data_IF_207544749564
#
_entry.id   IF_207544749564
#
_cell.length_a   1.000
_cell.length_b   1.000
_cell.length_c   1.000
_cell.angle_alpha   90.00
_cell.angle_beta   90.00
_cell.angle_gamma   90.00
#
_symmetry.space_group_name_H-M   'P 1'
#
loop_
_entity.id
_entity.type
_entity.pdbx_description
1 polymer ?
#
# COMPACT_ATOMS: atom_id res chain seq x y z
N UNK A 1 7.11 33.38 0.11
CA UNK A 1 7.23 32.15 0.79
C UNK A 1 7.24 30.84 0.14
N UNK A 2 8.34 30.55 -0.05
CA UNK A 2 8.89 28.97 -0.83
C UNK A 2 7.81 27.83 -0.35
N UNK A 3 6.82 26.96 -1.70
CA UNK A 3 6.29 26.38 -0.93
C UNK A 3 7.97 24.93 -1.22
N UNK A 4 7.56 24.61 -0.28
CA UNK A 4 8.41 23.20 0.11
C UNK A 4 7.73 21.87 -1.00
N UNK A 5 8.52 21.71 -2.42
CA UNK A 5 8.23 20.59 -3.14
C UNK A 5 8.57 19.44 -3.06
N UNK A 6 9.84 20.06 -2.29
CA UNK A 6 11.04 18.88 -2.26
C UNK A 6 11.02 17.96 -0.93
N UNK A 7 9.72 17.66 -0.25
CA UNK A 7 9.37 17.40 0.80
C UNK A 7 8.21 16.64 0.06
N UNK A 8 8.74 15.36 0.47
CA UNK A 8 7.52 14.02 0.28
C UNK A 8 6.15 14.52 1.30
N UNK A 9 5.16 14.51 0.89
CA UNK A 9 3.97 14.33 2.04
C UNK A 9 2.87 13.37 1.77
N UNK A 10 2.33 12.77 2.98
CA UNK A 10 1.41 11.91 2.50
C UNK A 10 -0.16 12.94 2.00
N UNK A 11 -0.75 12.73 1.20
CA UNK A 11 -2.23 12.74 1.69
C UNK A 11 -3.52 11.71 0.83
N UNK A 12 -4.59 11.70 1.82
CA UNK A 12 -5.39 11.24 1.78
C UNK A 12 -6.00 10.77 0.40
N UNK A 13 -6.47 9.72 -0.19
CA UNK A 13 -7.10 9.41 -0.94
C UNK A 13 -8.79 10.24 -1.24
N UNK A 14 -8.88 11.03 -2.36
CA UNK A 14 -10.20 11.94 -2.59
C UNK A 14 -10.99 10.80 -4.06
N UNK A 15 -11.95 11.45 -4.66
CA UNK A 15 -12.38 10.93 -5.91
C UNK A 15 -11.60 11.58 -7.67
N UNK A 16 -11.34 12.82 -7.17
CA UNK A 16 -10.68 13.99 -7.70
C UNK A 16 -9.13 12.60 -7.65
N UNK A 17 -8.72 12.25 -7.20
CA UNK A 17 -7.93 11.45 -7.11
C UNK A 17 -7.63 10.10 -7.49
N UNK A 18 -8.95 9.46 -7.80
CA UNK A 18 -8.83 8.08 -8.17
C UNK A 18 -7.86 7.03 -9.25
N UNK A 19 -7.15 7.89 -10.06
CA UNK A 19 -6.61 7.30 -10.75
C UNK A 19 -5.11 7.18 -10.75
N UNK A 20 -4.46 8.14 -10.08
CA UNK A 20 -2.81 7.56 -9.25
C UNK A 20 -2.94 5.81 -8.55
N UNK A 21 -3.82 5.75 -7.93
CA UNK A 21 -3.27 3.93 -7.39
C UNK A 21 -3.61 2.92 -8.81
N UNK A 22 -4.33 3.65 -9.39
CA UNK A 22 -3.96 2.34 -10.79
C UNK A 22 -3.16 2.93 -11.52
N UNK A 23 -2.89 3.79 -12.12
CA UNK A 23 -1.59 4.26 -12.76
C UNK A 23 0.05 3.65 -12.05
N UNK A 24 -0.09 3.53 -10.79
CA UNK A 24 1.30 3.67 -9.99
C UNK A 24 1.63 1.60 -9.67
N UNK A 25 -0.12 1.44 -9.74
CA UNK A 25 0.36 -0.17 -9.46
C UNK A 25 0.58 -0.97 -10.68
N UNK A 26 -0.45 -0.31 -11.72
CA UNK A 26 -0.18 -0.80 -13.17
C UNK A 26 1.24 -0.82 -13.47
N UNK A 27 2.34 0.14 -13.27
CA UNK A 27 3.29 0.89 -13.89
C UNK A 27 4.28 -0.83 -12.60
N UNK A 28 4.22 -0.74 -11.71
CA UNK A 28 4.76 -1.81 -11.02
C UNK A 28 4.49 -3.33 -11.60
N UNK A 29 3.06 -3.56 -11.41
CA UNK A 29 2.75 -4.85 -12.14
C UNK A 29 3.59 -5.75 -13.35
N UNK A 30 3.42 -5.01 -14.30
CA UNK A 30 3.65 -4.49 -15.28
C UNK A 30 5.18 -5.15 -15.72
N UNK A 31 6.08 -4.48 -14.56
CA UNK A 31 7.51 -4.34 -14.21
C UNK A 31 8.03 -5.64 -13.51
N UNK A 32 7.13 -6.19 -12.26
CA UNK A 32 7.24 -7.31 -11.94
C UNK A 32 6.52 -8.39 -12.07
N UNK A 33 5.43 -8.51 -12.53
CA UNK A 33 4.49 -9.71 -12.26
C UNK A 33 3.43 -9.47 -13.92
N UNK A 34 1.98 -9.57 -13.71
CA UNK A 34 1.02 -9.84 -14.06
C UNK A 34 -0.17 -9.18 -13.63
N UNK A 35 -0.53 -8.38 -14.29
CA UNK A 35 -2.01 -8.16 -13.56
C UNK A 35 -3.26 -9.19 -13.19
N UNK A 36 -3.61 -9.52 -12.04
CA UNK A 36 -4.70 -10.72 -11.53
C UNK A 36 -6.24 -9.82 -11.55
N UNK A 37 -6.96 -10.62 -11.94
CA UNK A 37 -8.40 -10.10 -11.83
C UNK A 37 -8.78 -9.30 -10.65
N UNK A 38 -7.91 -9.57 -9.39
CA UNK A 38 -8.68 -9.05 -8.67
C UNK A 38 -7.99 -7.69 -8.04
N UNK A 39 -6.50 -7.95 -8.82
CA UNK A 39 -5.99 -5.95 -8.92
C UNK A 39 -6.77 -5.50 -10.22
N UNK A 40 -7.16 -5.92 -11.44
CA UNK A 40 -8.09 -5.09 -11.89
C UNK A 40 -9.24 -4.90 -11.11
N UNK A 41 -10.01 -5.32 -10.75
CA UNK A 41 -11.39 -5.25 -9.86
C UNK A 41 -10.85 -3.82 -8.94
N UNK A 42 -10.05 -3.99 -7.88
CA UNK A 42 -9.51 -2.84 -7.00
C UNK A 42 -9.23 -1.49 -7.75
N UNK A 43 -8.45 -1.75 -8.72
CA UNK A 43 -7.68 -0.34 -9.35
C UNK A 43 -8.95 0.31 -10.14
N UNK A 44 -10.15 -0.39 -10.70
CA UNK A 44 -10.60 0.31 -11.53
C UNK A 44 -11.89 0.77 -10.39
N UNK A 45 -11.85 0.52 -9.11
CA UNK A 45 -13.14 1.38 -9.08
C UNK A 45 -12.77 0.95 -7.08
N UNK A 46 -11.70 1.89 -6.59
CA UNK A 46 -10.88 2.30 -5.85
C UNK A 46 -11.84 2.72 -4.34
N UNK A 47 -12.64 3.59 -5.30
CA UNK A 47 -13.66 4.26 -3.84
C UNK A 47 -14.97 3.17 -3.42
N UNK A 48 -15.01 1.86 -4.44
CA UNK A 48 -16.21 1.35 -4.24
C UNK A 48 -15.66 -0.21 -3.34
N UNK A 49 -14.10 -0.18 -4.02
CA UNK A 49 -13.50 -1.44 -3.35
C UNK A 49 -13.22 -1.49 -2.35
N UNK A 50 -12.61 -0.41 -1.71
CA UNK A 50 -11.83 -0.10 -0.78
C UNK A 50 -12.23 0.61 -0.02
N UNK A 51 -12.39 2.41 0.04
CA UNK A 51 -13.29 3.18 0.83
C UNK A 51 -14.34 2.97 1.41
N UNK A 52 -15.40 2.73 0.30
CA UNK A 52 -16.46 2.36 0.94
C UNK A 52 -16.81 0.99 1.45
N UNK A 53 -15.78 0.40 1.46
CA UNK A 53 -15.86 -0.97 2.38
C UNK A 53 -15.08 -0.79 4.08
N UNK A 54 -15.02 0.63 4.17
CA UNK A 54 -14.45 1.14 5.44
C UNK A 54 -12.56 0.98 5.09
N UNK A 55 -12.06 0.92 4.13
CA UNK A 55 -10.82 0.57 3.86
C UNK A 55 -9.92 2.48 3.58
N UNK A 56 -8.79 1.86 3.38
CA UNK A 56 -7.88 3.50 3.35
C UNK A 56 -7.27 3.80 2.37
N UNK A 57 -7.03 5.07 1.46
CA UNK A 57 -5.87 4.52 0.16
C UNK A 57 -5.06 6.09 0.46
N UNK A 58 -3.81 6.14 0.76
CA UNK A 58 -2.81 7.30 1.27
C UNK A 58 -2.05 7.11 -0.32
N UNK A 59 -1.69 8.71 -0.68
CA UNK A 59 -0.79 8.95 -1.36
C UNK A 59 0.47 9.30 -1.03
N UNK A 60 1.70 9.16 -1.64
CA UNK A 60 2.75 10.31 -1.79
C UNK A 60 3.13 11.36 -2.68
N UNK A 61 2.86 12.62 -2.15
CA UNK A 61 3.28 14.00 -3.01
C UNK A 61 4.74 14.07 -3.26
N UNK A 62 5.58 14.23 -4.40
CA UNK A 62 6.58 14.55 -4.04
C UNK A 62 6.59 15.78 -5.53
N UNK A 63 7.16 16.72 -5.96
CA UNK A 63 7.55 18.07 -6.93
C UNK A 63 5.87 18.20 -7.39
N UNK A 64 5.21 18.00 -6.53
CA UNK A 64 3.10 18.09 -7.35
C UNK A 64 3.20 17.02 -7.75
N UNK A 65 3.70 16.38 -7.71
CA UNK A 65 3.15 15.19 -8.53
C UNK A 65 2.85 13.83 -7.64
N UNK A 66 1.98 13.30 -7.19
CA UNK A 66 1.74 11.96 -6.51
C UNK A 66 2.79 10.47 -7.17
N UNK A 67 3.73 10.18 -6.15
CA UNK A 67 4.86 9.40 -6.50
C UNK A 67 4.60 8.49 -5.91
N UNK A 68 3.85 8.02 -5.25
CA UNK A 68 3.63 6.56 -4.65
C UNK A 68 2.46 6.05 -3.90
N UNK A 69 2.02 5.15 -3.37
CA UNK A 69 0.69 5.25 -2.62
C UNK A 69 0.63 3.66 -1.98
N UNK A 70 -0.28 3.50 -1.33
CA UNK A 70 -0.63 2.44 0.00
C UNK A 70 -2.28 2.36 0.21
N UNK A 71 -2.66 1.22 0.50
CA UNK A 71 -3.84 1.01 0.69
C UNK A 71 -3.94 0.14 1.93
N UNK A 72 -4.84 0.29 2.68
CA UNK A 72 -5.27 -0.58 3.91
C UNK A 72 -7.11 -0.85 3.53
N UNK A 73 -6.83 -2.13 2.91
CA UNK A 73 -8.24 -3.37 2.69
C UNK A 73 -8.80 -3.75 3.92
N UNK A 74 -10.08 -3.48 4.66
CA UNK A 74 -10.61 -3.92 5.57
C UNK A 74 -10.93 -5.42 5.22
N UNK A 75 -10.50 -6.35 6.04
CA UNK A 75 -10.98 -7.35 6.01
C UNK A 75 -12.00 -7.67 7.06
N UNK A 76 -11.94 -7.54 8.21
CA UNK A 76 -12.70 -7.59 9.00
C UNK A 76 -12.79 -6.14 10.28
N UNK A 77 -13.60 -6.40 11.63
CA UNK A 77 -13.40 -4.98 12.18
C UNK A 77 -12.13 -4.77 13.28
N UNK A 78 -11.57 -5.87 13.13
CA UNK A 78 -10.00 -5.60 13.63
C UNK A 78 -9.02 -6.12 12.76
N UNK A 79 -8.82 -6.37 11.80
CA UNK A 79 -7.87 -6.77 11.03
C UNK A 79 -7.91 -5.90 9.92
N UNK A 80 -6.82 -5.35 8.53
CA UNK A 80 -6.91 -4.73 7.37
C UNK A 80 -5.65 -5.37 6.89
N UNK A 81 -5.79 -5.29 5.73
CA UNK A 81 -4.80 -5.79 4.63
C UNK A 81 -4.13 -4.65 4.19
N UNK A 82 -2.38 -4.06 4.38
CA UNK A 82 -1.37 -3.42 3.13
C UNK A 82 -1.19 -4.28 2.46
N UNK A 83 -1.65 -3.33 1.29
CA UNK A 83 -2.17 -3.78 0.19
C UNK A 83 -2.27 -2.60 -0.89
N UNK A 84 -1.30 -2.78 -2.47
CA UNK A 84 -1.60 -1.51 -3.55
C UNK A 84 -0.61 -0.67 -3.07
N UNK A 85 0.85 -0.98 -2.37
CA UNK A 85 1.91 -0.49 -2.34
C UNK A 85 2.75 -0.31 -3.68
N UNK A 86 3.34 0.95 -4.06
CA UNK A 86 3.42 1.16 -5.22
C UNK A 86 4.48 2.75 -4.96
N UNK A 87 5.71 2.47 -5.62
CA UNK A 87 6.65 3.82 -6.07
C UNK A 87 6.69 4.01 -6.78
N UNK A 88 6.72 5.00 -8.18
CA UNK A 88 6.68 5.51 -9.37
C UNK A 88 8.25 5.09 -9.34
N UNK A 89 8.88 4.85 -10.99
CA UNK A 89 10.56 4.97 -11.21
C UNK A 89 10.89 6.10 -11.35
N UNK A 90 12.21 6.30 -11.14
CA UNK A 90 13.03 7.19 -10.50
C UNK A 90 12.74 8.25 -9.39
N UNK A 91 11.51 7.60 -8.41
CA UNK A 91 11.41 7.95 -7.51
C UNK A 91 12.16 7.23 -6.24
N UNK A 92 12.53 6.25 -6.34
CA UNK A 92 13.14 4.85 -5.47
C UNK A 92 13.88 5.87 -4.55
N UNK A 93 14.85 5.71 -3.33
CA UNK A 93 15.42 6.09 -2.70
C UNK A 93 15.30 7.18 -1.55
N UNK A 94 14.29 8.25 -1.94
CA UNK A 94 13.61 9.30 -1.41
C UNK A 94 13.31 8.73 -0.21
N UNK A 95 13.00 8.13 0.38
CA UNK A 95 12.04 7.25 1.38
C UNK A 95 10.90 6.72 1.72
N UNK A 96 9.48 7.18 0.11
CA UNK A 96 8.88 7.01 0.35
C UNK A 96 7.94 5.75 0.80
N UNK A 97 8.32 4.79 0.32
CA UNK A 97 8.32 3.94 0.80
C UNK A 97 8.01 3.40 2.67
N UNK A 98 9.05 4.16 3.18
CA UNK A 98 9.31 4.18 4.73
C UNK A 98 7.79 5.16 5.24
N UNK A 99 7.74 6.32 4.56
CA UNK A 99 6.77 7.50 4.78
C UNK A 99 5.50 6.68 4.70
N UNK A 100 5.17 6.04 4.09
CA UNK A 100 3.56 5.58 3.05
C UNK A 100 3.66 4.50 4.39
N UNK A 101 4.04 3.85 4.75
CA UNK A 101 3.99 2.74 5.69
C UNK A 101 4.14 3.41 7.22
N UNK A 102 5.13 4.07 7.59
CA UNK A 102 5.11 5.02 8.92
C UNK A 102 3.68 5.74 9.12
N UNK A 103 2.95 6.35 8.13
CA UNK A 103 1.58 7.07 8.05
C UNK A 103 0.39 5.95 8.10
N UNK A 104 0.80 4.76 7.52
CA UNK A 104 -0.30 3.87 7.78
C UNK A 104 -0.43 3.10 8.69
N UNK A 105 0.95 2.88 9.23
CA UNK A 105 0.90 2.41 11.01
C UNK A 105 -0.19 3.54 11.59
N UNK A 106 0.68 4.82 11.83
CA UNK A 106 0.15 5.72 12.61
C UNK A 106 -1.59 5.70 12.24
N UNK A 107 -2.17 5.50 11.18
CA UNK A 107 -3.98 6.21 10.99
C UNK A 107 -4.25 4.59 11.74
N UNK A 108 -3.88 3.43 11.46
CA UNK A 108 -4.10 2.26 12.04
C UNK A 108 -4.62 2.28 13.48
N UNK A 109 -3.30 2.65 14.09
CA UNK A 109 -3.47 2.70 15.22
C UNK A 109 -4.62 3.76 15.78
N UNK A 110 -4.72 5.19 15.55
CA UNK A 110 -5.64 5.68 15.58
C UNK A 110 -7.01 5.79 15.43
N UNK A 111 -7.67 4.95 14.48
CA UNK A 111 -8.25 3.59 14.28
C UNK A 111 -8.91 2.61 15.04
N UNK A 112 -7.94 2.14 15.94
CA UNK A 112 -8.31 0.86 16.54
C UNK A 112 -7.93 -0.22 16.06
N UNK A 113 -7.62 -0.33 15.05
CA UNK A 113 -7.09 -1.84 13.82
C UNK A 113 -6.14 -2.73 14.88
N UNK A 114 -6.52 -3.90 15.11
CA UNK A 114 -5.47 -4.44 15.96
C UNK A 114 -4.46 -5.15 15.28
N UNK A 115 -4.64 -5.44 13.62
CA UNK A 115 -3.94 -6.40 13.15
C UNK A 115 -3.68 -5.79 12.24
N UNK A 116 -2.81 -5.65 11.04
CA UNK A 116 -2.38 -5.49 9.90
C UNK A 116 -1.69 -7.01 9.04
N UNK A 117 -2.44 -7.13 8.02
CA UNK A 117 -1.84 -8.27 6.53
C UNK A 117 -1.28 -7.86 5.70
N UNK A 118 -0.24 -8.60 5.45
CA UNK A 118 0.08 -8.17 4.13
C UNK A 118 0.07 -9.44 3.67
N UNK A 119 0.47 -9.30 2.19
CA UNK A 119 0.85 -10.45 0.67
C UNK A 119 2.12 -9.80 -0.26
N UNK A 120 2.95 -10.52 -0.16
CA UNK A 120 4.16 -10.21 -1.26
C UNK A 120 5.17 -11.34 -1.98
N UNK A 121 6.25 -11.70 -1.95
CA UNK A 121 6.81 -12.00 -2.93
C UNK A 121 8.27 -12.02 -2.10
N UNK A 122 8.46 -13.46 -2.21
CA UNK A 122 10.16 -13.35 -1.98
C UNK A 122 11.37 -13.07 -2.64
N UNK A 123 11.23 -12.91 -3.91
CA UNK A 123 11.88 -12.11 -4.99
C UNK A 123 11.96 -10.24 -4.89
N UNK A 124 11.18 -9.81 -3.74
CA UNK A 124 11.21 -8.62 -3.46
C UNK A 124 11.73 -8.33 -2.03
N UNK A 125 12.92 -8.24 -2.28
CA UNK A 125 13.85 -8.38 -1.11
C UNK A 125 13.80 -6.90 -0.05
N UNK A 126 14.12 -5.71 -1.09
CA UNK A 126 13.88 -4.44 -0.38
C UNK A 126 12.68 -4.46 0.62
N UNK A 127 11.02 -4.92 -0.03
CA UNK A 127 10.33 -5.08 0.70
C UNK A 127 9.65 -6.14 1.46
N UNK A 128 10.18 -6.74 1.48
CA UNK A 128 10.52 -8.01 2.87
C UNK A 128 10.98 -7.17 3.81
N UNK A 129 12.28 -6.70 3.67
CA UNK A 129 13.00 -6.03 4.37
C UNK A 129 12.47 -4.61 4.90
N UNK A 130 11.79 -4.19 4.61
CA UNK A 130 10.93 -2.73 4.95
C UNK A 130 9.98 -3.48 5.81
N UNK A 131 9.09 -4.59 5.75
CA UNK A 131 7.89 -4.97 6.14
C UNK A 131 8.41 -5.34 7.74
N UNK A 132 9.65 -6.21 7.73
CA UNK A 132 10.83 -6.62 9.05
C UNK A 132 10.59 -5.73 9.93
N UNK A 133 11.73 -4.47 9.56
CA UNK A 133 11.76 -3.40 10.24
C UNK A 133 10.82 -2.11 10.59
N UNK A 134 9.47 -2.73 10.51
CA UNK A 134 8.23 -1.93 11.11
C UNK A 134 7.72 -2.88 11.87
N UNK A 135 8.11 -4.27 11.95
CA UNK A 135 8.10 -5.09 13.43
C UNK A 135 6.92 -6.01 12.41
N UNK A 136 6.05 -6.14 11.46
CA UNK A 136 6.07 -7.49 11.02
C UNK A 136 6.77 -8.89 10.72
N UNK A 137 5.93 -10.01 11.18
CA UNK A 137 6.45 -11.22 10.95
C UNK A 137 5.85 -12.32 9.91
N UNK A 138 6.65 -13.22 9.39
CA UNK A 138 6.12 -14.04 8.48
C UNK A 138 5.32 -15.05 9.37
N UNK A 139 3.93 -15.33 8.16
CA UNK A 139 3.06 -16.23 9.01
C UNK A 139 2.48 -17.06 7.67
N UNK A 140 2.38 -18.57 8.29
CA UNK A 140 1.34 -18.99 6.75
C UNK A 140 0.78 -18.47 5.77
N UNK A 141 1.06 -18.50 4.42
CA UNK A 141 -0.01 -18.09 3.48
C UNK A 141 -1.06 -19.37 2.83
N UNK A 142 -1.83 -18.55 2.73
CA UNK A 142 -3.15 -19.70 2.31
C UNK A 142 -2.67 -19.45 0.30
N UNK A 143 -3.50 -20.15 -0.07
CA UNK A 143 -3.89 -20.52 -1.59
C UNK A 143 -5.03 -19.36 -2.08
N UNK A 144 -4.69 -19.07 -3.11
CA UNK A 144 -6.03 -18.64 -3.94
C UNK A 144 -6.07 -16.74 -4.03
N UNK A 145 -5.31 -16.18 -3.05
CA UNK A 145 -5.05 -15.27 -2.72
C UNK A 145 -4.65 -14.11 -3.98
N UNK A 146 -3.95 -14.41 -4.20
CA UNK A 146 -2.93 -14.02 -5.44
C UNK A 146 -2.01 -15.14 -5.60
N UNK A 147 -1.87 -15.01 -7.02
CA UNK A 147 -1.46 -16.07 -7.69
C UNK A 147 0.43 -15.42 -7.25
N UNK A 148 0.80 -14.41 -7.47
CA UNK A 148 2.32 -13.90 -7.03
C UNK A 148 2.49 -13.94 -5.78
N UNK A 149 1.61 -14.37 -4.41
CA UNK A 149 1.84 -14.66 -3.60
C UNK A 149 2.42 -15.44 -2.69
N UNK A 150 4.13 -15.79 -2.42
CA UNK A 150 4.56 -16.63 -1.87
C UNK A 150 4.42 -16.63 -0.21
N UNK A 151 4.40 -15.54 0.23
CA UNK A 151 4.53 -15.25 1.32
C UNK A 151 3.28 -14.02 2.25
N UNK A 152 3.44 -14.38 3.14
CA UNK A 152 2.54 -13.59 4.23
C UNK A 152 2.80 -13.38 5.31
N UNK A 153 2.21 -11.68 5.92
CA UNK A 153 2.85 -11.14 7.27
C UNK A 153 1.68 -10.86 7.99
N UNK A 154 2.14 -10.32 9.21
CA UNK A 154 1.38 -9.74 10.42
C UNK A 154 2.04 -9.00 11.16
N UNK A 155 1.54 -7.91 11.41
CA UNK A 155 1.88 -7.13 12.35
C UNK A 155 0.66 -6.85 13.44
N UNK A 156 0.97 -7.50 14.27
CA UNK A 156 0.04 -6.84 15.84
C UNK A 156 0.27 -5.49 16.23
N UNK A 157 -1.01 -4.59 16.36
CA UNK A 157 -1.00 -3.08 16.98
C UNK A 157 -1.45 -2.87 18.24
N UNK A 158 -2.19 -3.89 18.39
CA UNK A 158 -2.45 -3.59 19.79
C UNK A 158 -3.09 -4.93 21.01
#
# INVERSE_FOLDING_TARGET
MSLDTNTVKIIPFSIELKEPIKTLNLEWLHKYFKVEPKDEKVLSDPQGEIIDKGGMIFYARYNDKIVGTVSLLKIDDTTFELTKMAVSDGNQGLGIGKKLMEHCLNQAKEKGIQKLILYSNRKLLPAIHLYERFGFIEIPVETGVYERADIKMEKILS
#
